data_IF_558623186639
#
_entry.id   IF_558623186639
#
_cell.length_a   1.000
_cell.length_b   1.000
_cell.length_c   1.000
_cell.angle_alpha   90.00
_cell.angle_beta   90.00
_cell.angle_gamma   90.00
#
_symmetry.space_group_name_H-M   'P 1'
#
loop_
_entity.id
_entity.type
_entity.pdbx_description
1 polymer ?
#
# COMPACT_ATOMS: atom_id res chain seq x y z
N UNK A 1 36.16 69.01 59.08
CA UNK A 1 34.99 69.30 58.64
C UNK A 1 34.31 68.16 57.94
N UNK A 2 33.53 66.66 57.90
CA UNK A 2 33.07 66.25 57.04
C UNK A 2 32.95 66.53 55.49
N UNK A 3 33.08 66.12 54.57
CA UNK A 3 31.88 65.76 54.04
C UNK A 3 32.60 64.80 53.07
N UNK A 4 32.12 63.80 52.42
CA UNK A 4 32.56 62.75 51.10
C UNK A 4 31.01 62.45 50.38
N UNK A 5 31.44 62.19 48.90
CA UNK A 5 30.08 61.73 47.92
C UNK A 5 31.46 61.11 46.69
N UNK A 6 31.45 59.76 46.37
CA UNK A 6 29.95 58.26 46.20
C UNK A 6 30.39 58.13 44.58
N UNK A 7 30.52 56.79 44.10
CA UNK A 7 29.89 56.24 42.91
C UNK A 7 31.43 55.52 41.78
N UNK A 8 31.54 54.46 42.24
CA UNK A 8 30.88 52.91 41.86
C UNK A 8 30.86 53.07 40.47
N UNK A 9 31.80 52.19 40.19
CA UNK A 9 31.31 51.28 38.67
C UNK A 9 33.24 50.66 38.52
N UNK A 10 32.93 49.24 38.81
CA UNK A 10 32.24 48.16 38.42
C UNK A 10 32.51 47.86 36.96
N UNK A 11 33.38 47.06 36.58
CA UNK A 11 33.17 45.84 36.06
C UNK A 11 33.62 45.95 34.43
N UNK A 12 34.45 45.47 33.90
CA UNK A 12 34.15 43.85 33.14
C UNK A 12 35.65 43.48 32.20
N UNK A 13 36.24 42.29 32.68
CA UNK A 13 36.78 41.50 32.85
C UNK A 13 36.53 40.54 31.38
N UNK A 14 36.25 40.79 30.20
CA UNK A 14 35.44 40.67 29.41
C UNK A 14 36.82 38.51 29.04
N UNK A 15 35.76 37.74 29.69
CA UNK A 15 36.24 36.53 29.88
C UNK A 15 35.94 35.63 28.42
N UNK A 16 36.31 35.82 27.49
CA UNK A 16 36.32 34.92 26.37
C UNK A 16 36.07 33.46 26.74
N UNK A 17 34.91 33.09 26.93
CA UNK A 17 34.91 31.48 26.93
C UNK A 17 34.32 30.88 25.54
N UNK A 18 35.18 30.70 24.87
CA UNK A 18 34.61 30.40 23.36
C UNK A 18 33.92 28.83 23.37
N UNK A 19 32.67 29.13 23.47
CA UNK A 19 31.49 28.15 23.28
C UNK A 19 32.22 27.29 22.04
N UNK A 20 32.65 26.05 22.26
CA UNK A 20 32.39 25.46 21.12
C UNK A 20 31.66 24.62 20.84
N UNK A 21 30.40 25.05 20.36
CA UNK A 21 29.44 24.64 19.40
C UNK A 21 29.72 23.10 18.57
N UNK A 22 29.76 22.03 19.09
CA UNK A 22 29.80 20.56 18.53
C UNK A 22 28.71 20.70 17.66
N UNK A 23 28.96 20.80 16.23
CA UNK A 23 27.57 20.68 15.34
C UNK A 23 27.75 19.01 15.52
N UNK A 24 26.54 18.37 15.82
CA UNK A 24 26.47 17.59 16.16
C UNK A 24 25.54 17.43 14.06
N UNK A 25 26.46 16.45 13.45
CA UNK A 25 26.02 16.37 11.66
C UNK A 25 24.85 15.44 12.20
N UNK A 26 24.12 15.72 11.41
CA UNK A 26 22.93 14.55 11.37
C UNK A 26 23.38 13.41 11.02
N UNK A 27 23.75 12.09 11.28
CA UNK A 27 24.52 10.92 10.78
C UNK A 27 23.26 10.87 9.64
N UNK A 28 23.78 11.04 8.28
CA UNK A 28 23.01 10.88 6.87
C UNK A 28 22.59 9.01 7.44
N UNK A 29 21.73 9.02 7.56
CA UNK A 29 20.66 7.83 7.56
C UNK A 29 20.80 7.03 6.28
N UNK A 30 21.72 6.06 5.65
CA UNK A 30 21.71 5.52 4.51
C UNK A 30 20.44 4.52 4.48
N UNK A 31 19.80 5.10 3.65
CA UNK A 31 18.66 4.48 2.96
C UNK A 31 18.73 3.19 2.05
N UNK A 32 17.86 2.15 2.46
CA UNK A 32 18.25 0.66 2.37
C UNK A 32 16.75 0.29 1.25
N UNK A 33 17.13 -0.47 -0.13
CA UNK A 33 16.37 -0.63 -0.89
C UNK A 33 15.90 -1.73 -0.31
N UNK A 34 14.45 -2.32 -0.85
CA UNK A 34 14.09 -3.56 -0.41
C UNK A 34 14.85 -4.41 -1.18
N UNK A 35 14.96 -5.50 -0.71
CA UNK A 35 15.19 -6.67 -1.16
C UNK A 35 14.77 -7.82 -1.64
N UNK A 36 13.61 -7.96 -0.95
CA UNK A 36 12.24 -9.29 -1.50
C UNK A 36 11.19 -8.18 -0.44
N UNK A 37 9.65 -8.82 -0.85
CA UNK A 37 8.83 -9.01 -0.51
C UNK A 37 7.55 -9.80 -1.31
N UNK A 38 6.57 -9.28 -0.69
CA UNK A 38 5.11 -10.21 -0.91
C UNK A 38 3.77 -9.67 -0.85
N UNK A 39 2.93 -9.76 -1.40
CA UNK A 39 1.22 -9.46 -1.34
C UNK A 39 0.27 -10.70 -1.22
N UNK A 40 -0.41 -10.98 -0.86
CA UNK A 40 -2.09 -11.99 -0.54
C UNK A 40 -2.92 -11.14 -0.25
N UNK A 41 -3.69 -11.12 -1.41
CA UNK A 41 -5.07 -10.02 -1.31
C UNK A 41 -5.84 -11.51 -0.97
N UNK A 42 -6.88 -11.53 0.31
CA UNK A 42 -8.04 -12.27 0.62
C UNK A 42 -9.23 -11.59 -0.25
N UNK A 43 -9.88 -12.44 -1.20
CA UNK A 43 -10.98 -11.35 -1.87
C UNK A 43 -12.12 -11.12 -0.97
N UNK A 44 -12.97 -10.40 -1.41
CA UNK A 44 -14.36 -9.98 -0.68
C UNK A 44 -15.43 -11.65 -0.49
N UNK A 45 -15.76 -11.78 0.35
CA UNK A 45 -16.56 -12.95 0.47
C UNK A 45 -17.73 -12.77 -0.57
N UNK A 46 -18.78 -11.58 -0.41
CA UNK A 46 -20.09 -11.25 -0.80
C UNK A 46 -19.70 -11.43 -2.99
N UNK A 47 -18.48 -10.63 -3.23
CA UNK A 47 -18.07 -10.84 -4.59
C UNK A 47 -17.52 -12.36 -5.08
N UNK A 48 -16.89 -13.00 -4.24
CA UNK A 48 -16.79 -14.12 -4.89
C UNK A 48 -18.06 -15.02 -4.24
N UNK A 49 -18.62 -15.14 -3.63
CA UNK A 49 -20.12 -15.47 -3.40
C UNK A 49 -20.77 -14.97 -4.98
N UNK A 50 -21.13 -14.11 -5.37
CA UNK A 50 -21.66 -13.38 -6.14
C UNK A 50 -21.05 -13.78 -7.89
N UNK A 51 -19.76 -14.13 -7.94
CA UNK A 51 -18.98 -14.77 -8.54
C UNK A 51 -19.30 -16.23 -9.79
N UNK A 52 -19.99 -16.93 -7.93
CA UNK A 52 -19.32 -18.00 -8.55
C UNK A 52 -20.99 -19.06 -8.02
N UNK A 53 -21.82 -18.12 -7.06
CA UNK A 53 -22.69 -19.11 -6.18
C UNK A 53 -23.73 -18.88 -7.28
N UNK A 54 -24.18 -18.26 -7.93
CA UNK A 54 -25.40 -17.60 -8.58
C UNK A 54 -25.70 -18.92 -9.69
N UNK A 55 -25.29 -19.27 -10.18
CA UNK A 55 -25.15 -20.34 -11.45
C UNK A 55 -24.62 -19.66 -12.55
N UNK A 56 -24.52 -17.88 -12.41
CA UNK A 56 -23.75 -17.39 -13.58
C UNK A 56 -22.90 -17.61 -14.69
N UNK A 57 -22.14 -18.86 -14.25
CA UNK A 57 -20.62 -19.31 -14.63
C UNK A 57 -19.38 -18.36 -14.30
N UNK A 58 -19.72 -17.43 -13.55
CA UNK A 58 -18.24 -16.38 -13.21
C UNK A 58 -17.00 -17.54 -13.19
N UNK A 59 -15.92 -17.14 -13.35
CA UNK A 59 -14.32 -16.94 -13.94
C UNK A 59 -13.86 -16.52 -13.04
N UNK A 60 -12.89 -16.90 -12.27
CA UNK A 60 -11.54 -15.66 -11.69
C UNK A 60 -10.06 -16.51 -12.01
N UNK A 61 -9.44 -16.13 -12.35
CA UNK A 61 -7.99 -16.36 -12.78
C UNK A 61 -6.53 -15.58 -12.66
N UNK A 62 -5.85 -16.31 -11.90
CA UNK A 62 -4.59 -15.38 -11.85
C UNK A 62 -3.87 -15.33 -13.31
N UNK A 63 -3.32 -14.32 -13.59
CA UNK A 63 -2.25 -13.91 -14.51
C UNK A 63 -1.33 -13.51 -14.13
N UNK A 64 -0.10 -13.69 -15.08
CA UNK A 64 1.21 -13.75 -15.24
C UNK A 64 1.82 -14.37 -13.85
N UNK A 65 2.64 -14.09 -13.02
CA UNK A 65 3.26 -14.70 -12.16
C UNK A 65 2.15 -14.94 -10.76
N UNK A 66 1.17 -14.24 -10.71
CA UNK A 66 -0.27 -14.39 -9.78
C UNK A 66 -0.73 -15.75 -9.47
N UNK A 67 -0.54 -16.05 -8.93
CA UNK A 67 -1.32 -17.15 -8.48
C UNK A 67 -3.29 -17.39 -7.46
N UNK A 68 -3.97 -17.59 -8.04
CA UNK A 68 -5.60 -17.75 -7.45
C UNK A 68 -5.69 -19.35 -7.03
N UNK A 69 -5.96 -18.99 -5.50
CA UNK A 69 -6.10 -20.62 -4.69
C UNK A 69 -7.96 -20.60 -4.50
N UNK A 70 -8.94 -20.56 -4.48
CA UNK A 70 -10.22 -20.89 -4.55
C UNK A 70 -10.37 -21.94 -3.10
N UNK A 71 -10.72 -21.06 -1.87
CA UNK A 71 -11.39 -21.96 -0.81
C UNK A 71 -12.96 -22.45 -1.62
N UNK A 72 -12.79 -23.80 -1.81
CA UNK A 72 -14.15 -23.95 -2.21
C UNK A 72 -15.26 -24.34 -1.06
N UNK A 73 -14.61 -24.34 0.39
CA UNK A 73 -15.88 -24.76 1.58
C UNK A 73 -16.30 -22.88 1.80
N UNK A 74 -15.68 -21.80 1.98
CA UNK A 74 -15.28 -20.81 2.69
C UNK A 74 -16.07 -19.36 2.17
N UNK A 75 -15.18 -19.56 1.02
CA UNK A 75 -15.59 -18.35 -0.68
C UNK A 75 -14.73 -16.79 0.55
N UNK A 76 -14.53 -16.65 1.17
CA UNK A 76 -14.16 -15.45 2.34
C UNK A 76 -12.69 -15.66 2.52
N UNK A 77 -12.13 -16.86 1.72
CA UNK A 77 -10.91 -17.20 1.93
C UNK A 77 -9.90 -17.71 0.48
N UNK A 78 -10.57 -16.71 -0.43
CA UNK A 78 -10.23 -16.90 -1.87
C UNK A 78 -8.82 -15.79 -1.54
N UNK A 79 -7.97 -16.61 -2.10
CA UNK A 79 -6.76 -16.01 -1.91
C UNK A 79 -6.05 -15.65 -3.31
N UNK A 80 -5.40 -14.71 -3.64
CA UNK A 80 -4.80 -14.19 -4.75
C UNK A 80 -3.55 -14.08 -4.19
N UNK A 81 -2.09 -14.57 -4.27
CA UNK A 81 -0.86 -14.39 -4.39
C UNK A 81 -0.20 -13.34 -4.85
N UNK A 82 0.57 -12.65 -4.94
CA UNK A 82 1.49 -11.90 -5.73
C UNK A 82 2.85 -11.73 -5.51
N UNK A 83 3.68 -12.27 -6.17
CA UNK A 83 5.10 -12.71 -6.06
C UNK A 83 5.56 -10.53 -6.45
N UNK A 84 7.34 -10.89 -5.66
CA UNK A 84 7.76 -9.52 -5.81
C UNK A 84 8.22 -9.15 -7.40
N UNK A 85 7.96 -7.72 -7.43
CA UNK A 85 8.76 -7.36 -8.53
C UNK A 85 9.86 -6.76 -8.09
N UNK A 86 11.38 -7.45 -8.02
CA UNK A 86 12.89 -6.82 -7.48
C UNK A 86 13.07 -5.62 -8.49
N UNK A 87 12.85 -5.82 -9.86
CA UNK A 87 13.07 -4.74 -10.56
C UNK A 87 12.48 -2.99 -10.43
N UNK A 88 11.83 -3.02 -9.71
CA UNK A 88 10.74 -2.13 -10.01
C UNK A 88 10.33 -1.49 -8.57
N UNK A 89 10.66 -1.93 -7.93
CA UNK A 89 10.57 -1.51 -6.57
C UNK A 89 11.76 -0.22 -6.24
N UNK A 90 11.03 0.90 -5.39
CA UNK A 90 11.75 1.89 -4.77
C UNK A 90 11.38 2.04 -3.70
N UNK A 91 11.61 1.15 -2.49
CA UNK A 91 11.40 0.97 -1.16
C UNK A 91 12.50 1.39 -0.33
N UNK A 92 12.42 2.35 0.24
CA UNK A 92 13.34 2.89 1.32
C UNK A 92 12.65 3.07 2.87
N UNK A 93 13.43 2.20 3.21
CA UNK A 93 13.19 2.25 5.13
C UNK A 93 13.90 2.61 5.52
N UNK A 94 13.96 3.35 6.52
CA UNK A 94 15.12 4.18 7.87
C UNK A 94 14.46 3.81 9.41
N UNK A 95 15.80 3.71 9.85
CA UNK A 95 15.07 3.56 11.24
C UNK A 95 14.54 5.10 11.92
N UNK A 96 13.28 5.40 12.14
CA UNK A 96 12.70 6.00 12.51
C UNK A 96 12.15 6.97 11.03
N UNK A 97 11.72 6.61 10.30
CA UNK A 97 10.90 6.88 8.65
C UNK A 97 11.38 6.37 7.83
N UNK A 98 11.21 6.63 6.80
CA UNK A 98 10.95 6.48 5.05
C UNK A 98 9.67 5.51 4.55
N UNK A 99 9.61 5.92 3.04
CA UNK A 99 8.62 5.85 2.62
C UNK A 99 8.96 4.87 0.76
N UNK A 100 8.00 4.43 0.30
CA UNK A 100 8.31 4.08 -1.01
C UNK A 100 7.30 3.21 -1.80
N UNK A 101 7.52 3.06 -2.43
CA UNK A 101 6.78 2.07 -3.53
C UNK A 101 7.25 0.08 -3.63
N UNK A 102 6.27 -0.87 -3.18
CA UNK A 102 6.58 -1.49 -3.21
C UNK A 102 5.76 -2.61 -4.66
N UNK A 103 6.59 -3.10 -5.70
CA UNK A 103 6.40 -3.49 -6.85
C UNK A 103 5.69 -4.84 -7.09
N UNK A 104 4.38 -5.70 -7.10
CA UNK A 104 4.28 -7.25 -7.18
C UNK A 104 4.05 -7.55 -8.60
N UNK A 105 4.21 -8.24 -9.31
CA UNK A 105 4.24 -9.24 -10.36
C UNK A 105 2.78 -10.20 -10.19
N UNK A 106 2.03 -10.16 -11.32
CA UNK A 106 1.29 -10.70 -11.52
C UNK A 106 -0.36 -9.83 -11.74
N UNK A 107 -1.09 -10.44 -11.51
CA UNK A 107 -3.07 -10.34 -11.98
C UNK A 107 -3.75 -11.54 -11.89
N UNK A 108 -4.99 -10.52 -11.30
CA UNK A 108 -6.07 -11.41 -11.30
C UNK A 108 -7.37 -11.01 -12.60
N UNK A 109 -7.60 -12.02 -13.14
CA UNK A 109 -9.03 -11.54 -14.38
C UNK A 109 -10.22 -12.21 -13.46
N UNK A 110 -11.08 -11.11 -13.26
CA UNK A 110 -12.78 -11.22 -13.19
C UNK A 110 -13.74 -11.63 -14.39
N UNK A 111 -14.22 -12.68 -15.05
CA UNK A 111 -15.18 -13.02 -16.09
C UNK A 111 -15.84 -13.42 -16.01
N UNK A 112 -17.98 -12.84 -16.09
CA UNK A 112 -18.75 -13.34 -15.68
C UNK A 112 -19.80 -13.00 -16.85
N UNK A 113 -19.79 -13.36 -18.07
CA UNK A 113 -20.52 -12.13 -19.09
C UNK A 113 -21.76 -13.01 -19.09
N UNK A 114 -22.15 -13.20 -18.45
CA UNK A 114 -24.10 -13.59 -18.20
C UNK A 114 -24.31 -11.99 -17.35
N UNK A 115 -23.27 -11.40 -16.56
CA UNK A 115 -23.55 -9.94 -15.82
C UNK A 115 -22.59 -8.86 -16.38
N UNK A 116 -21.75 -9.34 -17.70
CA UNK A 116 -21.20 -8.29 -18.19
C UNK A 116 -20.29 -8.11 -17.50
N UNK A 117 -19.49 -8.70 -16.68
CA UNK A 117 -18.24 -8.58 -15.80
C UNK A 117 -16.97 -8.99 -16.52
N UNK A 118 -16.35 -8.00 -16.73
CA UNK A 118 -14.81 -8.19 -17.31
C UNK A 118 -13.73 -7.46 -17.20
N UNK A 119 -13.12 -8.02 -15.70
CA UNK A 119 -12.14 -6.93 -14.67
C UNK A 119 -10.77 -7.33 -14.75
N UNK A 120 -9.86 -7.22 -15.61
CA UNK A 120 -8.59 -7.35 -14.99
C UNK A 120 -7.74 -6.23 -14.38
N UNK A 121 -6.78 -7.03 -13.56
CA UNK A 121 -6.28 -6.22 -12.73
C UNK A 121 -4.86 -6.55 -12.91
N UNK A 122 -3.69 -5.85 -12.76
CA UNK A 122 -2.34 -6.30 -13.00
C UNK A 122 -1.50 -5.38 -12.34
N UNK A 123 0.07 -5.71 -12.14
CA UNK A 123 0.94 -5.23 -12.02
C UNK A 123 0.77 -3.79 -10.52
N UNK A 124 0.49 -4.81 -9.64
CA UNK A 124 0.01 -3.93 -8.34
C UNK A 124 1.34 -3.06 -7.26
N UNK A 125 0.78 -2.07 -7.44
CA UNK A 125 2.17 -1.02 -6.80
C UNK A 125 1.52 -0.66 -5.19
N UNK A 126 1.71 -0.71 -3.78
CA UNK A 126 1.87 -0.90 -2.90
C UNK A 126 2.52 0.62 -2.55
N UNK A 127 2.06 1.83 -2.63
CA UNK A 127 2.50 2.92 -1.75
C UNK A 127 2.23 2.61 -0.16
N UNK A 128 3.37 3.41 0.20
CA UNK A 128 3.64 3.19 1.74
C UNK A 128 4.27 4.74 2.18
N UNK A 129 3.75 5.39 2.37
CA UNK A 129 3.72 6.78 2.80
C UNK A 129 4.44 7.39 3.97
N UNK A 130 5.19 6.37 5.02
CA UNK A 130 6.21 6.07 5.74
C UNK A 130 5.85 4.71 6.24
N UNK A 131 6.84 4.24 7.48
CA UNK A 131 7.26 3.11 8.19
C UNK A 131 6.36 3.65 9.31
N UNK A 132 5.86 4.45 9.76
CA UNK A 132 4.79 4.66 10.76
C UNK A 132 3.67 4.90 10.23
N UNK A 133 3.24 4.82 8.99
CA UNK A 133 2.24 5.20 8.62
C UNK A 133 0.99 4.23 8.83
N UNK A 134 -0.60 4.50 9.16
CA UNK A 134 -1.33 3.38 9.51
C UNK A 134 -1.70 2.87 8.01
N UNK A 135 -1.29 3.54 6.83
CA UNK A 135 -2.45 3.63 5.55
C UNK A 135 -1.06 3.28 4.55
N UNK A 136 -2.19 2.02 3.59
CA UNK A 136 -0.79 2.17 2.28
C UNK A 136 -2.41 1.97 1.27
N UNK A 137 -1.77 2.98 0.02
CA UNK A 137 -2.28 2.74 -1.13
C UNK A 137 -2.23 1.55 -2.26
N UNK A 138 -2.95 1.08 -2.69
CA UNK A 138 -2.25 0.10 -3.80
C UNK A 138 -2.86 0.53 -4.89
N UNK A 139 -2.04 0.86 -5.77
CA UNK A 139 -2.54 1.18 -7.37
C UNK A 139 -2.23 -0.29 -7.89
N UNK A 140 -3.12 -0.39 -9.07
CA UNK A 140 -2.78 -1.38 -10.26
C UNK A 140 -3.22 -1.00 -11.90
N UNK A 141 -2.77 -1.61 -12.57
CA UNK A 141 -3.39 -1.15 -14.21
C UNK A 141 -4.77 -2.48 -13.96
N UNK A 142 -5.30 -1.61 -14.60
CA UNK A 142 -6.80 -1.79 -14.89
C UNK A 142 -7.56 -1.61 -15.83
N UNK A 143 -7.79 -2.92 -16.26
CA UNK A 143 -8.93 -2.52 -17.53
C UNK A 143 -10.45 -3.37 -17.10
N UNK A 144 -11.36 -2.88 -17.49
CA UNK A 144 -12.46 -3.41 -17.71
C UNK A 144 -13.86 -3.06 -18.85
N UNK A 145 -14.26 -4.19 -18.84
CA UNK A 145 -15.79 -3.95 -20.09
C UNK A 145 -17.32 -3.26 -18.89
N UNK A 146 -17.34 -1.94 -19.50
CA UNK A 146 -18.14 -0.95 -19.08
C UNK A 146 -19.59 -1.79 -18.94
N UNK A 147 -20.97 -1.31 -18.11
CA UNK A 147 -21.82 -1.62 -18.46
C UNK A 147 -22.69 -0.64 -18.94
N UNK A 148 -22.84 -0.72 -20.26
CA UNK A 148 -23.32 0.69 -20.73
C UNK A 148 -25.11 0.01 -21.07
N UNK A 149 -26.23 0.64 -20.72
CA UNK A 149 -27.32 0.47 -20.51
C UNK A 149 -28.18 -0.63 -21.97
N UNK A 150 -28.44 -1.89 -21.33
CA UNK A 150 -28.96 -3.01 -21.97
C UNK A 150 -28.44 -3.82 -22.89
N UNK A 151 -27.06 -3.33 -23.07
CA UNK A 151 -26.26 -4.72 -24.18
C UNK A 151 -24.89 -4.88 -24.10
N UNK A 152 -24.48 -5.78 -23.80
CA UNK A 152 -22.43 -5.92 -23.87
C UNK A 152 -22.44 -5.29 -24.91
N UNK A 153 -21.56 -4.09 -25.18
CA UNK A 153 -20.64 -4.41 -26.18
C UNK A 153 -19.23 -4.69 -25.40
N UNK A 154 -18.70 -6.07 -25.64
CA UNK A 154 -17.36 -5.99 -25.17
C UNK A 154 -16.03 -4.99 -25.69
N UNK A 155 -15.87 -3.83 -24.70
CA UNK A 155 -14.84 -3.00 -25.40
C UNK A 155 -14.27 -2.64 -23.62
N UNK A 156 -13.57 -3.37 -23.36
CA UNK A 156 -12.59 -3.06 -22.25
C UNK A 156 -12.03 -1.71 -22.68
N UNK A 157 -11.97 -1.03 -21.06
CA UNK A 157 -11.73 0.06 -21.25
C UNK A 157 -9.73 0.36 -21.67
N UNK A 158 -9.06 0.90 -22.02
CA UNK A 158 -7.43 1.12 -21.71
C UNK A 158 -6.70 0.98 -20.57
N UNK A 159 -6.25 -0.64 -20.70
CA UNK A 159 -5.69 -0.74 -19.47
C UNK A 159 -4.79 0.94 -18.78
N UNK A 160 -5.21 0.86 -18.08
CA UNK A 160 -5.00 1.96 -17.07
C UNK A 160 -4.47 1.81 -15.44
N UNK A 161 -3.38 2.62 -15.15
CA UNK A 161 -2.83 3.07 -13.57
C UNK A 161 -4.10 3.49 -13.31
N UNK A 162 -4.33 2.74 -11.73
CA UNK A 162 -5.61 3.62 -10.98
C UNK A 162 -4.74 3.33 -9.48
N UNK A 163 -5.30 4.29 -8.34
CA UNK A 163 -5.65 3.63 -7.13
C UNK A 163 -6.66 2.62 -7.07
N UNK A 164 -6.63 1.40 -6.56
CA UNK A 164 -7.90 0.63 -6.27
C UNK A 164 -8.05 0.38 -5.19
N UNK A 165 -7.13 0.34 -4.41
CA UNK A 165 -7.51 -0.10 -2.58
C UNK A 165 -6.73 1.41 -1.78
N UNK A 166 -7.68 1.58 -0.88
CA UNK A 166 -7.05 2.20 0.61
C UNK A 166 -6.57 0.84 1.57
N UNK A 167 -5.66 0.32 2.03
CA UNK A 167 -5.19 -0.39 3.00
C UNK A 167 -5.19 0.43 4.38
N UNK A 168 -6.11 0.44 5.11
CA UNK A 168 -5.57 -0.09 6.71
C UNK A 168 -4.47 -0.82 7.57
N UNK A 169 -3.38 -0.23 7.32
CA UNK A 169 -1.92 -1.28 8.05
C UNK A 169 -2.20 -1.11 9.61
N UNK A 170 -3.17 -0.58 10.06
CA UNK A 170 -3.29 -0.72 11.71
C UNK A 170 -1.83 0.46 12.14
N UNK A 171 -1.39 -0.23 13.26
CA UNK A 171 -0.33 -0.11 13.81
C UNK A 171 0.96 -0.39 12.65
N UNK A 172 2.27 0.68 12.76
CA UNK A 172 3.45 0.68 12.50
C UNK A 172 3.87 -1.21 12.14
N UNK A 173 4.27 -1.70 11.16
CA UNK A 173 4.80 -3.00 10.77
C UNK A 173 5.54 -3.46 11.98
N UNK A 174 5.34 -4.87 12.29
CA UNK A 174 6.45 -5.19 13.28
C UNK A 174 7.72 -5.47 12.44
N UNK A 175 9.20 -4.63 12.89
CA UNK A 175 10.35 -4.91 12.40
C UNK A 175 10.86 -6.15 13.29
N UNK A 176 11.48 -7.00 12.27
CA UNK A 176 12.19 -8.26 13.13
C UNK A 176 13.37 -8.16 12.61
N UNK A 177 14.44 -8.69 13.35
CA UNK A 177 15.36 -9.06 13.23
C UNK A 177 16.86 -7.90 13.15
N UNK A 178 17.89 -8.57 13.45
CA UNK A 178 19.06 -7.89 13.80
C UNK A 178 19.90 -8.25 12.47
N UNK A 179 20.36 -7.75 11.28
CA UNK A 179 20.73 -7.32 9.80
C UNK A 179 19.54 -7.07 9.71
N UNK A 180 18.88 -7.88 8.28
CA UNK A 180 17.64 -8.11 7.21
C UNK A 180 16.82 -7.43 8.42
N UNK A 181 15.77 -6.25 8.15
CA UNK A 181 14.35 -5.96 8.65
C UNK A 181 13.12 -6.46 7.40
N UNK A 182 12.55 -7.61 8.27
CA UNK A 182 11.40 -7.70 7.81
C UNK A 182 10.03 -6.97 8.16
N UNK A 183 9.40 -6.32 7.65
CA UNK A 183 7.66 -6.05 8.07
C UNK A 183 7.04 -6.44 7.41
N UNK A 184 6.08 -7.00 8.18
CA UNK A 184 4.71 -7.55 7.72
C UNK A 184 3.31 -7.22 8.47
N UNK A 185 2.53 -6.58 7.46
CA UNK A 185 0.90 -6.36 7.88
C UNK A 185 0.02 -7.91 7.48
N UNK A 186 -0.36 -8.55 8.31
CA UNK A 186 -1.32 -8.77 8.18
C UNK A 186 -2.74 -9.08 8.68
N UNK A 187 -3.69 -9.83 7.45
CA UNK A 187 -5.27 -9.49 7.26
C UNK A 187 -5.36 -7.85 7.49
N UNK A 188 -4.92 -6.84 6.90
CA UNK A 188 -4.68 -5.08 6.56
C UNK A 188 -5.96 -5.06 5.52
N UNK A 189 -6.79 -4.54 6.92
CA UNK A 189 -8.15 -4.10 6.06
C UNK A 189 -8.16 -3.30 4.73
N UNK A 190 -8.66 -3.77 3.31
CA UNK A 190 -8.62 -2.44 2.59
C UNK A 190 -10.18 -2.51 2.13
N UNK A 191 -10.67 -1.27 1.62
CA UNK A 191 -11.94 -0.31 1.02
C UNK A 191 -11.36 -0.19 -0.34
N UNK A 192 -12.32 -0.08 -1.29
CA UNK A 192 -12.17 0.45 -2.63
C UNK A 192 -11.86 1.87 -2.44
N UNK A 193 -10.97 2.52 -3.73
CA UNK A 193 -11.34 3.86 -3.54
C UNK A 193 -12.28 4.19 -4.62
N UNK A 194 -12.66 5.27 -4.92
CA UNK A 194 -13.44 5.73 -6.16
C UNK A 194 -13.34 5.38 -7.64
N UNK A 195 -12.41 4.91 -7.99
CA UNK A 195 -11.77 4.18 -9.38
C UNK A 195 -11.66 3.01 -8.95
N UNK A 196 -10.79 2.72 -7.92
CA UNK A 196 -11.38 1.16 -7.73
C UNK A 196 -12.95 0.63 -7.59
N UNK A 197 -14.02 0.93 -7.09
CA UNK A 197 -15.49 0.89 -7.14
C UNK A 197 -16.02 1.00 -8.36
N UNK A 198 -15.48 2.14 -8.68
CA UNK A 198 -15.90 2.08 -10.92
C UNK A 198 -15.52 0.92 -11.35
N UNK A 199 -14.19 0.71 -11.51
CA UNK A 199 -13.70 -0.01 -11.86
C UNK A 199 -14.17 -1.81 -11.81
N UNK A 200 -14.50 -1.83 -10.46
CA UNK A 200 -15.77 -3.35 -9.90
C UNK A 200 -17.15 -3.37 -10.49
N UNK A 201 -17.57 -1.82 -10.25
CA UNK A 201 -18.82 -1.55 -11.00
C UNK A 201 -19.54 -1.80 -12.97
N UNK A 202 -18.04 -2.27 -13.18
CA UNK A 202 -18.11 -1.91 -14.81
C UNK A 202 -18.51 -0.73 -15.20
N UNK A 203 -18.46 0.32 -14.71
CA UNK A 203 -18.25 2.05 -14.22
C UNK A 203 -19.10 2.69 -13.14
N UNK A 204 -20.34 3.15 -13.89
CA UNK A 204 -21.13 3.55 -13.16
C UNK A 204 -22.24 3.04 -12.44
N UNK A 205 -22.69 1.29 -12.76
CA UNK A 205 -24.20 0.74 -12.75
C UNK A 205 -23.99 -0.49 -11.55
N UNK A 206 -22.92 -0.12 -10.33
CA UNK A 206 -22.90 -1.00 -9.44
C UNK A 206 -23.17 -0.77 -7.67
N UNK A 207 -22.80 -1.42 -7.13
CA UNK A 207 -23.69 -1.31 -5.55
C UNK A 207 -22.18 -0.59 -4.78
N UNK A 208 -20.81 -0.51 -5.20
CA UNK A 208 -19.81 -0.40 -4.93
C UNK A 208 -19.14 1.17 -4.77
N UNK A 209 -19.02 1.78 -3.80
CA UNK A 209 -18.88 3.17 -3.42
C UNK A 209 -17.23 3.14 -2.94
N UNK A 210 -16.81 4.57 -3.07
CA UNK A 210 -15.59 5.13 -2.04
C UNK A 210 -15.23 4.17 -0.54
N UNK A 211 -15.06 3.96 -0.19
CA UNK A 211 -14.76 3.05 0.89
C UNK A 211 -15.51 1.69 1.44
N UNK A 212 -15.55 1.16 0.28
CA UNK A 212 -16.35 -0.39 0.33
C UNK A 212 -15.36 -0.91 0.68
N UNK A 213 -15.50 -1.91 1.84
CA UNK A 213 -14.91 -2.66 2.34
C UNK A 213 -14.43 -3.77 0.84
N UNK A 214 -13.72 -4.46 0.47
CA UNK A 214 -12.87 -5.31 -0.66
C UNK A 214 -11.87 -6.27 -0.24
N UNK A 215 -11.99 -6.74 1.23
CA UNK A 215 -11.49 -7.84 1.25
C UNK A 215 -10.48 -7.66 2.60
N UNK A 216 -8.79 -8.28 2.31
CA UNK A 216 -7.88 -8.03 3.20
C UNK A 216 -6.47 -8.05 2.49
N UNK A 217 -5.33 -7.29 2.98
CA UNK A 217 -4.21 -7.78 2.51
C UNK A 217 -3.13 -8.51 3.81
N UNK A 218 -2.65 -9.25 2.90
CA UNK A 218 -1.29 -9.73 3.93
C UNK A 218 0.11 -9.28 2.81
N UNK A 219 0.90 -8.53 3.65
CA UNK A 219 1.68 -7.45 3.15
C UNK A 219 3.09 -7.94 3.60
N UNK A 220 4.29 -8.23 2.94
CA UNK A 220 5.67 -8.27 3.60
C UNK A 220 6.51 -7.48 2.63
N UNK A 221 7.75 -7.06 3.23
CA UNK A 221 8.39 -6.45 2.18
C UNK A 221 10.04 -6.77 3.48
N UNK A 222 11.46 -6.89 2.57
CA UNK A 222 12.26 -6.86 3.52
C UNK A 222 13.48 -5.79 2.75
N UNK A 223 14.17 -5.27 3.97
CA UNK A 223 15.37 -4.02 3.80
C UNK A 223 16.75 -4.81 4.67
N UNK A 224 17.62 -4.23 4.01
CA UNK A 224 18.95 -4.58 4.76
C UNK A 224 19.11 -3.89 5.84
N UNK A 225 20.20 -4.31 6.80
CA UNK A 225 20.44 -3.87 7.92
C UNK A 225 21.04 -2.50 7.46
N UNK A 226 21.12 -0.98 8.15
CA UNK A 226 21.77 -0.13 8.70
C UNK A 226 22.94 -0.13 9.34
#
# INVERSE_FOLDING_TARGET
>A
MQRGIGGRTRGLLAMVVALMALVALPAVASAGTATSGSGVQFQRESFMRYMYGLGFGGTVTGTGTGTFARNTAAYDDDTLTYTFDGTNTTYNITRGGGSGTLALSGGISYQMPAHYIDVSVSDPRVAITSTTASAAVISAVVSYDPLESGTQIRNPTTPTRIDVFRVNLGSAGVFSGGGTRTHTWTRAPAVLTADGARAFNGGGNGSYSDGSAFGFWTLSGTTPAF
#
